data_IF_094187527717
#
_entry.id   IF_094187527717
#
_cell.length_a   1.000
_cell.length_b   1.000
_cell.length_c   1.000
_cell.angle_alpha   90.00
_cell.angle_beta   90.00
_cell.angle_gamma   90.00
#
_symmetry.space_group_name_H-M   'P 1'
#
loop_
_entity.id
_entity.type
_entity.pdbx_description
1 polymer ?
#
# COMPACT_ATOMS: atom_id res chain seq x y z
N UNK A 1 -44.22 -12.18 -19.63
CA UNK A 1 -43.07 -13.01 -20.24
C UNK A 1 -42.23 -11.45 -19.62
N UNK A 2 -42.39 -10.53 -19.79
CA UNK A 2 -41.97 -9.35 -19.48
C UNK A 2 -41.15 -9.23 -17.64
N UNK A 3 -42.21 -9.72 -17.29
CA UNK A 3 -41.41 -9.81 -15.74
C UNK A 3 -40.63 -10.69 -15.18
N UNK A 4 -40.69 -11.83 -16.02
CA UNK A 4 -39.54 -12.95 -16.00
C UNK A 4 -38.35 -12.16 -16.37
N UNK A 5 -38.01 -11.85 -17.54
CA UNK A 5 -36.95 -11.08 -17.87
C UNK A 5 -36.90 -10.11 -17.10
N UNK A 6 -37.35 -9.34 -16.81
CA UNK A 6 -37.29 -8.30 -15.61
C UNK A 6 -36.23 -8.92 -14.13
N UNK A 7 -37.01 -9.64 -13.84
CA UNK A 7 -36.26 -10.27 -12.87
C UNK A 7 -35.35 -10.94 -12.84
N UNK A 8 -34.53 -11.29 -14.11
CA UNK A 8 -33.44 -11.86 -14.24
C UNK A 8 -32.59 -10.81 -14.43
N UNK A 9 -32.82 -9.73 -15.23
CA UNK A 9 -32.19 -8.46 -15.16
C UNK A 9 -31.59 -7.61 -14.33
N UNK A 10 -32.54 -7.77 -13.06
CA UNK A 10 -32.24 -7.51 -12.15
C UNK A 10 -31.60 -8.19 -10.81
N UNK A 11 -31.92 -9.24 -11.25
CA UNK A 11 -30.63 -10.57 -10.39
C UNK A 11 -29.02 -10.05 -10.89
N UNK A 12 -29.51 -10.34 -12.55
CA UNK A 12 -27.47 -9.95 -12.80
C UNK A 12 -27.44 -8.87 -12.59
N UNK A 13 -27.80 -7.43 -12.38
CA UNK A 13 -27.56 -6.07 -12.34
C UNK A 13 -26.74 -6.53 -11.07
N UNK A 14 -27.65 -6.80 -9.82
CA UNK A 14 -27.18 -6.82 -8.14
C UNK A 14 -26.05 -7.63 -8.60
N UNK A 15 -25.50 -8.62 -9.25
CA UNK A 15 -24.55 -10.02 -8.91
C UNK A 15 -23.11 -9.21 -9.36
N UNK A 16 -23.76 -7.81 -10.27
CA UNK A 16 -22.37 -7.42 -10.97
C UNK A 16 -22.16 -5.79 -10.05
N UNK A 17 -22.91 -5.87 -9.58
CA UNK A 17 -22.74 -4.40 -8.58
C UNK A 17 -22.04 -5.19 -7.05
N UNK A 18 -22.35 -5.84 -6.71
CA UNK A 18 -21.97 -6.87 -5.35
C UNK A 18 -20.23 -6.94 -5.91
N UNK A 19 -19.98 -7.76 -7.58
CA UNK A 19 -19.01 -8.10 -7.46
C UNK A 19 -17.84 -6.72 -7.72
N UNK A 20 -17.98 -5.82 -8.62
CA UNK A 20 -17.86 -4.43 -8.73
C UNK A 20 -17.60 -4.01 -7.11
N UNK A 21 -18.19 -4.08 -6.35
CA UNK A 21 -18.07 -3.14 -5.02
C UNK A 21 -17.05 -3.83 -4.23
N UNK A 22 -16.54 -4.97 -3.98
CA UNK A 22 -15.70 -5.53 -3.66
C UNK A 22 -14.74 -5.63 -4.60
N UNK A 23 -14.62 -5.98 -5.99
CA UNK A 23 -13.01 -5.49 -6.58
C UNK A 23 -12.54 -4.25 -6.46
N UNK A 24 -13.56 -2.78 -6.35
CA UNK A 24 -13.35 -1.71 -5.65
C UNK A 24 -12.52 -1.46 -4.50
N UNK A 25 -12.90 -2.17 -3.37
CA UNK A 25 -12.88 -2.19 -2.01
C UNK A 25 -11.30 -2.67 -1.95
N UNK A 26 -10.82 -4.17 -2.83
CA UNK A 26 -9.37 -4.50 -2.94
C UNK A 26 -8.88 -3.76 -3.39
N UNK A 27 -8.85 -2.55 -4.40
CA UNK A 27 -8.14 -2.21 -5.37
C UNK A 27 -7.91 -0.94 -4.34
N UNK A 28 -8.68 -0.29 -3.25
CA UNK A 28 -8.43 1.05 -2.83
C UNK A 28 -7.87 0.55 -1.58
N UNK A 29 -7.50 -0.49 -1.29
CA UNK A 29 -6.40 -1.10 -0.25
C UNK A 29 -5.43 -0.55 -0.23
N UNK A 30 -4.74 0.79 0.47
CA UNK A 30 -3.76 0.84 0.62
C UNK A 30 -2.49 -0.33 1.01
N UNK A 31 -1.92 0.02 0.40
CA UNK A 31 -0.37 -0.97 0.39
C UNK A 31 -0.10 -0.96 1.54
N UNK A 32 0.01 -1.75 2.29
CA UNK A 32 0.78 -1.68 4.05
C UNK A 32 2.25 -2.23 3.63
N UNK A 33 3.27 -1.83 3.93
CA UNK A 33 4.70 -2.16 3.77
C UNK A 33 5.10 -1.80 5.36
N UNK A 34 5.82 -3.39 6.25
CA UNK A 34 6.56 -3.14 7.11
C UNK A 34 5.20 -2.69 8.36
N UNK A 35 4.29 -2.76 8.28
CA UNK A 35 2.68 -1.91 8.79
C UNK A 35 2.67 -0.11 8.79
N UNK A 36 2.88 0.32 7.65
CA UNK A 36 2.93 1.46 7.29
C UNK A 36 2.48 1.93 5.90
N UNK A 37 1.24 2.63 6.05
CA UNK A 37 0.32 3.32 4.97
C UNK A 37 1.54 3.90 3.21
N UNK A 38 1.29 2.84 2.38
CA UNK A 38 2.31 3.68 1.48
C UNK A 38 1.46 5.56 1.26
N UNK A 39 2.63 6.42 1.03
CA UNK A 39 2.31 8.19 1.10
C UNK A 39 2.90 8.53 2.35
N UNK A 40 3.14 7.45 3.26
CA UNK A 40 3.64 8.12 4.66
C UNK A 40 5.58 7.61 4.27
N UNK A 41 6.13 8.71 5.28
CA UNK A 41 7.61 8.50 5.55
C UNK A 41 8.13 7.65 5.73
N UNK A 42 7.65 6.96 6.87
CA UNK A 42 7.79 5.49 6.82
C UNK A 42 7.54 4.53 6.07
N UNK A 43 6.76 4.83 5.44
CA UNK A 43 6.91 3.45 4.49
C UNK A 43 7.86 3.69 3.56
N UNK A 44 7.91 5.33 3.07
CA UNK A 44 9.39 5.13 2.54
C UNK A 44 10.66 5.19 2.66
N UNK A 45 10.60 5.41 3.88
CA UNK A 45 11.83 4.78 4.31
C UNK A 45 12.13 3.06 4.65
N UNK A 46 11.35 2.08 4.99
CA UNK A 46 11.06 1.45 5.00
C UNK A 46 11.15 0.25 3.85
N UNK A 47 10.65 1.18 2.79
CA UNK A 47 10.88 0.70 1.29
C UNK A 47 12.28 0.84 0.91
N UNK A 48 12.99 1.92 1.06
CA UNK A 48 14.08 2.07 0.96
C UNK A 48 15.31 1.22 1.04
N UNK A 49 14.91 0.63 2.38
CA UNK A 49 15.68 0.06 2.94
C UNK A 49 15.51 -1.66 2.53
N UNK A 50 14.36 -1.83 2.14
CA UNK A 50 13.71 -2.99 1.00
C UNK A 50 15.04 -3.07 -0.33
N UNK A 51 14.63 -2.03 -0.97
CA UNK A 51 14.46 -1.68 -2.37
C UNK A 51 16.17 -1.73 -2.28
N UNK A 52 17.10 -0.64 -1.46
CA UNK A 52 18.28 -1.01 -1.63
C UNK A 52 19.69 -2.56 -1.29
N UNK A 53 18.32 -3.13 -0.48
CA UNK A 53 18.75 -4.08 0.63
C UNK A 53 19.88 -4.18 1.19
N UNK A 54 19.88 -3.10 2.35
CA UNK A 54 20.90 -2.63 3.39
C UNK A 54 20.66 -3.84 4.68
N UNK A 55 22.22 -4.04 4.88
CA UNK A 55 22.42 -4.99 5.77
C UNK A 55 22.93 -4.77 7.55
N UNK A 56 22.27 -3.31 7.40
CA UNK A 56 22.19 -3.29 8.74
C UNK A 56 21.60 -1.72 9.08
N UNK A 57 21.07 -1.48 10.16
CA UNK A 57 20.18 -0.40 10.95
C UNK A 57 21.09 1.19 10.08
N UNK A 58 22.48 1.03 10.56
CA UNK A 58 23.70 1.98 10.58
C UNK A 58 23.20 2.13 8.95
N UNK A 59 22.75 1.79 8.02
CA UNK A 59 22.86 2.49 6.95
C UNK A 59 21.63 3.52 6.35
N UNK A 60 20.87 3.48 7.32
CA UNK A 60 19.73 4.02 7.32
C UNK A 60 19.64 5.45 6.92
N UNK A 61 21.17 5.99 7.53
CA UNK A 61 21.45 7.74 7.25
C UNK A 61 22.45 7.96 6.05
N UNK A 62 22.86 6.77 5.70
CA UNK A 62 23.68 6.66 4.70
C UNK A 62 24.03 7.59 3.14
N UNK A 63 22.83 8.06 3.03
CA UNK A 63 22.34 9.13 2.23
C UNK A 63 21.43 10.35 2.62
N UNK A 64 21.61 10.86 3.89
CA UNK A 64 20.81 11.96 4.32
C UNK A 64 20.63 12.82 4.01
N UNK A 65 22.02 13.07 3.05
CA UNK A 65 22.07 14.54 2.54
C UNK A 65 22.22 14.31 1.17
N UNK A 66 21.72 13.41 0.38
CA UNK A 66 20.69 13.18 -0.93
C UNK A 66 19.50 14.21 -0.94
N UNK A 67 19.61 15.26 -1.86
CA UNK A 67 18.47 16.13 -2.18
C UNK A 67 17.54 15.59 -2.75
N UNK A 68 17.45 14.35 -3.09
CA UNK A 68 16.36 13.27 -3.72
C UNK A 68 15.73 12.93 -2.69
N UNK A 69 16.09 12.46 -1.44
CA UNK A 69 15.15 11.86 -0.35
C UNK A 69 14.45 12.70 0.53
N UNK A 70 13.72 12.73 0.90
CA UNK A 70 12.66 13.48 2.06
C UNK A 70 13.44 12.72 3.35
N UNK A 71 14.79 12.95 4.08
CA UNK A 71 15.51 12.67 5.12
C UNK A 71 14.52 13.35 6.24
N UNK A 72 14.21 12.32 7.13
CA UNK A 72 13.36 13.27 8.17
C UNK A 72 12.73 11.83 9.41
N UNK A 73 12.65 12.40 10.63
CA UNK A 73 12.55 11.56 11.52
C UNK A 73 11.52 10.20 11.42
N UNK A 74 10.25 10.05 10.63
CA UNK A 74 9.64 8.96 10.40
C UNK A 74 10.25 8.40 9.48
N UNK A 75 10.64 8.90 7.86
CA UNK A 75 11.52 8.04 7.28
C UNK A 75 12.56 7.07 8.06
N UNK A 76 13.43 7.78 8.83
CA UNK A 76 14.62 6.66 9.63
C UNK A 76 14.01 5.53 10.63
N UNK A 77 12.71 6.10 11.11
CA UNK A 77 11.86 4.83 12.11
C UNK A 77 11.71 3.95 10.84
N UNK A 78 10.86 4.65 9.72
CA UNK A 78 10.52 3.50 8.83
C UNK A 78 12.04 2.40 8.18
N UNK A 79 12.86 2.58 7.72
CA UNK A 79 14.04 2.51 7.62
C UNK A 79 14.15 1.56 8.66
N UNK A 80 14.41 1.50 9.85
CA UNK A 80 14.77 0.93 10.95
C UNK A 80 13.75 -0.40 11.44
N UNK A 81 12.37 -0.05 10.87
CA UNK A 81 11.47 -1.29 10.87
C UNK A 81 11.79 -2.24 10.00
N UNK A 82 12.50 -1.81 8.77
CA UNK A 82 12.38 -3.14 8.49
C UNK A 82 13.76 -4.29 8.79
N UNK A 83 14.10 -4.09 9.57
CA UNK A 83 15.27 -5.10 10.08
C UNK A 83 14.77 -5.80 12.04
N UNK A 84 13.52 -5.16 12.01
CA UNK A 84 12.58 -5.79 13.01
C UNK A 84 11.62 -6.71 13.05
N UNK A 85 12.26 -7.25 11.67
CA UNK A 85 11.25 -8.58 11.37
C UNK A 85 12.21 -9.71 12.15
#
# INVERSE_FOLDING_TARGET
MIAKQLRIISSVLAILGISAFFAFQYFLQEEELGGFKEGTEQYNGYRYAQDNQLKSVDQCDDEKDDPALNFNPDFFQGCKQYFNQ
#
